data_IF_886982106614
#
_entry.id   IF_886982106614
#
_cell.length_a   1.000
_cell.length_b   1.000
_cell.length_c   1.000
_cell.angle_alpha   90.00
_cell.angle_beta   90.00
_cell.angle_gamma   90.00
#
_symmetry.space_group_name_H-M   'P 1'
#
loop_
_entity.id
_entity.type
_entity.pdbx_description
1 polymer ?
#
# COMPACT_ATOMS: atom_id res chain seq x y z
N UNK A 1 -14.48 32.83 -42.11
CA UNK A 1 -14.03 31.69 -43.52
C UNK A 1 -14.62 30.22 -42.54
N UNK A 2 -15.57 29.34 -42.36
CA UNK A 2 -16.07 28.19 -42.56
C UNK A 2 -15.44 27.73 -41.54
N UNK A 3 -16.49 27.07 -40.77
CA UNK A 3 -16.98 25.94 -40.67
C UNK A 3 -16.14 24.31 -40.57
N UNK A 4 -16.26 23.43 -39.52
CA UNK A 4 -16.71 22.37 -39.45
C UNK A 4 -17.03 21.80 -38.18
N UNK A 5 -18.45 21.52 -38.12
CA UNK A 5 -18.75 20.95 -36.79
C UNK A 5 -18.85 19.55 -37.81
N UNK A 6 -18.63 18.39 -36.96
CA UNK A 6 -18.91 17.03 -36.99
C UNK A 6 -19.29 16.46 -35.98
N UNK A 7 -20.52 15.99 -35.96
CA UNK A 7 -21.19 15.31 -35.37
C UNK A 7 -21.23 13.69 -35.53
N UNK A 8 -20.88 12.83 -34.18
CA UNK A 8 -20.71 11.73 -34.56
C UNK A 8 -22.01 11.36 -33.41
N UNK A 9 -22.25 10.00 -34.41
CA UNK A 9 -23.56 9.70 -33.77
C UNK A 9 -23.80 8.65 -32.60
N UNK A 10 -24.65 8.61 -31.90
CA UNK A 10 -25.15 7.45 -30.73
C UNK A 10 -25.58 6.51 -31.61
N UNK A 11 -24.91 5.40 -31.24
CA UNK A 11 -25.73 3.78 -31.72
C UNK A 11 -26.49 3.18 -29.84
N UNK A 12 -27.29 3.34 -29.12
CA UNK A 12 -27.82 2.91 -28.48
C UNK A 12 -28.35 1.08 -29.49
N UNK A 13 -27.35 0.06 -28.68
CA UNK A 13 -27.98 -1.48 -28.59
C UNK A 13 -28.48 -1.81 -27.57
N UNK A 14 -30.10 -1.95 -27.54
CA UNK A 14 -30.30 -2.47 -26.17
C UNK A 14 -30.26 -3.96 -26.40
N UNK A 15 -29.53 -4.59 -25.38
CA UNK A 15 -29.97 -6.30 -25.40
C UNK A 15 -31.06 -6.60 -24.85
N UNK A 16 -32.40 -7.32 -24.62
CA UNK A 16 -33.63 -7.60 -23.76
C UNK A 16 -33.13 -8.95 -23.92
N UNK A 17 -32.47 -9.58 -22.62
CA UNK A 17 -32.26 -10.94 -22.18
C UNK A 17 -33.59 -11.37 -21.26
N UNK A 18 -34.02 -12.21 -22.29
CA UNK A 18 -35.39 -13.08 -21.56
C UNK A 18 -35.21 -13.57 -20.13
N UNK A 19 -36.11 -13.61 -19.29
CA UNK A 19 -36.45 -14.57 -17.98
C UNK A 19 -36.90 -15.52 -18.69
N UNK A 20 -35.75 -16.83 -17.95
CA UNK A 20 -36.91 -18.16 -17.44
C UNK A 20 -37.01 -17.69 -16.17
N UNK A 21 -38.22 -18.20 -15.55
CA UNK A 21 -38.27 -18.44 -14.36
C UNK A 21 -38.56 -19.81 -14.03
N UNK A 22 -37.74 -20.33 -13.42
CA UNK A 22 -38.00 -21.80 -12.71
C UNK A 22 -38.06 -21.76 -11.32
N UNK A 23 -40.07 -22.12 -10.96
CA UNK A 23 -40.01 -22.25 -9.66
C UNK A 23 -40.35 -23.65 -9.35
N UNK A 24 -39.17 -23.73 -7.90
CA UNK A 24 -39.07 -25.36 -7.41
C UNK A 24 -39.95 -24.66 -5.75
N UNK A 25 -40.71 -25.37 -5.31
CA UNK A 25 -41.75 -24.48 -3.80
C UNK A 25 -40.76 -25.15 -2.70
N UNK A 26 -41.36 -24.51 -1.28
CA UNK A 26 -40.59 -24.61 -0.29
C UNK A 26 -40.51 -25.96 0.28
N UNK A 27 -39.24 -26.40 1.00
CA UNK A 27 -39.30 -26.81 2.39
C UNK A 27 -38.88 -26.08 3.43
N UNK A 28 -39.45 -25.33 4.06
CA UNK A 28 -39.83 -25.81 5.28
C UNK A 28 -38.73 -26.01 6.62
N UNK A 29 -37.51 -25.63 6.35
CA UNK A 29 -36.55 -25.54 7.72
C UNK A 29 -35.19 -24.66 7.52
N UNK A 30 -35.87 -23.54 7.27
CA UNK A 30 -34.54 -22.39 7.12
C UNK A 30 -35.19 -21.29 8.16
N UNK A 31 -35.09 -21.40 8.81
CA UNK A 31 -35.00 -19.86 10.33
C UNK A 31 -33.99 -19.83 11.50
N UNK A 32 -33.76 -21.36 11.63
CA UNK A 32 -32.95 -21.24 12.71
C UNK A 32 -30.77 -21.46 12.11
N UNK A 33 -30.76 -21.83 10.91
CA UNK A 33 -29.30 -22.28 10.38
C UNK A 33 -28.69 -20.79 9.83
N UNK A 34 -30.04 -20.27 9.42
CA UNK A 34 -29.42 -18.70 8.96
C UNK A 34 -29.15 -17.71 9.84
N UNK A 35 -28.85 -17.49 10.98
CA UNK A 35 -28.64 -16.71 12.20
C UNK A 35 -27.41 -17.92 12.45
N UNK A 36 -26.95 -19.08 12.46
CA UNK A 36 -25.93 -19.64 13.13
C UNK A 36 -24.59 -19.16 11.69
N UNK A 37 -24.93 -19.29 10.43
CA UNK A 37 -23.83 -19.00 9.41
C UNK A 37 -23.52 -17.40 8.94
N UNK A 38 -24.43 -16.20 10.15
CA UNK A 38 -23.96 -15.16 9.78
C UNK A 38 -22.67 -15.28 10.38
N UNK A 39 -22.55 -15.61 11.91
CA UNK A 39 -21.57 -15.38 12.64
C UNK A 39 -20.25 -15.85 12.43
N UNK A 40 -20.28 -16.82 11.07
CA UNK A 40 -19.16 -17.91 11.28
C UNK A 40 -18.44 -17.32 10.27
N UNK A 41 -17.97 -16.42 9.51
CA UNK A 41 -17.40 -15.81 8.49
C UNK A 41 -16.54 -14.88 8.92
N UNK A 42 -16.00 -14.83 10.24
CA UNK A 42 -15.04 -13.57 10.50
C UNK A 42 -14.21 -14.35 11.38
N UNK A 43 -13.50 -15.70 11.28
CA UNK A 43 -12.30 -16.23 12.47
C UNK A 43 -11.42 -17.48 11.40
N UNK A 44 -11.58 -17.10 10.37
CA UNK A 44 -10.01 -17.63 9.84
C UNK A 44 -8.92 -16.62 10.54
N UNK A 45 -8.96 -16.52 11.73
CA UNK A 45 -8.06 -15.04 12.15
C UNK A 45 -6.82 -15.92 12.27
N UNK A 46 -5.63 -15.83 11.15
CA UNK A 46 -4.90 -16.20 10.92
C UNK A 46 -4.23 -14.86 11.57
N UNK A 47 -3.13 -15.63 12.76
CA UNK A 47 -2.35 -14.37 13.53
C UNK A 47 -2.11 -13.23 12.93
N UNK A 48 -2.59 -11.80 13.29
CA UNK A 48 -2.12 -10.94 12.55
C UNK A 48 -1.79 -9.79 13.32
N UNK A 49 -0.39 -9.25 13.02
CA UNK A 49 0.10 -8.82 11.87
C UNK A 49 1.02 -10.69 10.94
N UNK A 50 0.64 -11.22 9.72
CA UNK A 50 1.47 -11.82 9.69
C UNK A 50 2.92 -11.93 8.35
N UNK A 51 3.98 -11.77 9.18
CA UNK A 51 5.24 -11.27 8.64
C UNK A 51 5.39 -12.53 7.63
N UNK A 52 4.95 -13.76 7.15
CA UNK A 52 5.12 -14.35 6.30
C UNK A 52 4.65 -13.65 4.68
N UNK A 53 3.36 -13.00 5.09
CA UNK A 53 2.94 -11.88 3.86
C UNK A 53 3.93 -10.90 3.17
N UNK A 54 4.90 -10.49 4.25
CA UNK A 54 5.67 -9.60 3.85
C UNK A 54 6.91 -10.18 3.03
N UNK A 55 7.07 -11.13 2.59
CA UNK A 55 8.25 -12.30 2.23
C UNK A 55 8.24 -11.27 0.62
N UNK A 56 9.44 -11.30 0.22
CA UNK A 56 10.15 -10.36 -0.88
C UNK A 56 9.96 -9.03 -0.66
N UNK A 57 9.09 -8.47 0.04
CA UNK A 57 8.72 -7.33 0.12
C UNK A 57 10.09 -5.87 -0.82
N UNK A 58 11.27 -6.39 -0.41
CA UNK A 58 12.13 -5.43 -0.98
C UNK A 58 12.52 -5.57 -2.66
N UNK A 59 12.04 -6.74 -3.16
CA UNK A 59 11.87 -7.23 -4.30
C UNK A 59 10.62 -6.38 -4.99
N UNK A 60 9.55 -6.25 -4.51
CA UNK A 60 8.00 -5.58 -4.99
C UNK A 60 8.52 -4.83 -5.23
N UNK A 61 8.74 -3.64 -3.86
CA UNK A 61 9.26 -2.22 -3.85
C UNK A 61 10.89 -2.17 -4.95
N UNK A 62 11.55 -2.52 -4.81
CA UNK A 62 12.54 -2.60 -5.84
C UNK A 62 12.34 -2.84 -7.46
N UNK A 63 11.76 -3.97 -7.84
CA UNK A 63 10.97 -4.31 -9.17
C UNK A 63 9.92 -3.50 -9.40
N UNK A 64 9.12 -3.00 -8.83
CA UNK A 64 7.59 -2.04 -8.80
C UNK A 64 6.57 -3.47 -9.52
N UNK A 65 6.89 -4.37 -9.44
CA UNK A 65 5.75 -5.62 -10.40
C UNK A 65 4.63 -5.02 -9.67
N UNK A 66 3.70 -5.15 -11.02
CA UNK A 66 2.17 -4.93 -10.82
C UNK A 66 1.49 -5.93 -10.46
N UNK A 67 0.24 -5.72 -9.63
CA UNK A 67 -0.55 -7.02 -9.39
C UNK A 67 -1.51 -7.04 -10.40
N UNK A 68 -1.51 -8.46 -10.67
CA UNK A 68 -2.69 -8.67 -11.57
C UNK A 68 -3.95 -8.62 -11.29
N UNK A 69 -4.32 -8.64 -10.14
CA UNK A 69 -5.22 -8.25 -9.12
C UNK A 69 -5.08 -7.56 -8.05
N UNK A 70 -5.11 -6.23 -8.26
CA UNK A 70 -5.31 -5.04 -7.19
C UNK A 70 -6.13 -4.80 -6.33
N UNK A 71 -5.69 -4.95 -5.08
CA UNK A 71 -6.55 -4.72 -4.08
C UNK A 71 -6.12 -3.19 -3.47
N UNK A 72 -7.66 -2.70 -3.24
CA UNK A 72 -7.57 -0.83 -2.85
C UNK A 72 -7.07 -0.21 -3.84
N UNK A 73 -6.44 0.70 -3.60
CA UNK A 73 -6.34 2.29 -4.42
C UNK A 73 -4.69 2.14 -5.15
N UNK A 74 -4.05 1.06 -5.20
CA UNK A 74 -2.44 0.68 -5.59
C UNK A 74 -2.39 -0.49 -6.30
N UNK A 75 -1.95 -0.37 -7.45
CA UNK A 75 -1.41 -1.52 -8.31
C UNK A 75 -0.80 -2.45 -8.36
N UNK A 76 -0.21 -1.86 -7.60
CA UNK A 76 1.80 -2.17 -7.20
C UNK A 76 1.48 -3.77 -6.00
N UNK A 77 2.02 -4.55 -6.31
CA UNK A 77 2.36 -6.44 -5.16
C UNK A 77 2.43 -5.81 -3.93
N UNK A 78 3.45 -4.72 -3.48
CA UNK A 78 3.53 -4.47 -2.03
C UNK A 78 2.19 -3.90 -1.45
N UNK A 79 1.39 -3.62 -2.07
CA UNK A 79 0.20 -2.80 -1.32
C UNK A 79 -0.44 -4.09 -0.71
N UNK A 80 -0.99 -4.97 -1.99
CA UNK A 80 -2.03 -6.13 -1.43
C UNK A 80 -1.02 -7.20 -0.04
N UNK A 81 0.21 -6.88 -0.36
CA UNK A 81 1.54 -7.84 0.69
C UNK A 81 0.75 -6.80 1.88
N UNK A 82 1.03 -5.57 2.19
CA UNK A 82 0.77 -5.08 3.28
C UNK A 82 -0.67 -5.32 4.10
N UNK A 83 -1.69 -4.81 3.05
CA UNK A 83 -3.09 -5.31 3.28
C UNK A 83 -3.34 -6.46 4.29
N UNK A 84 -2.63 -7.59 3.11
CA UNK A 84 -3.14 -8.80 3.57
C UNK A 84 -1.99 -9.51 5.03
N UNK A 85 -1.02 -8.79 5.12
CA UNK A 85 0.05 -8.85 6.10
C UNK A 85 -0.54 -8.16 7.59
N UNK A 86 -1.63 -7.05 7.00
CA UNK A 86 -1.95 -6.39 8.17
C UNK A 86 -3.70 -6.30 8.40
N UNK A 87 -4.13 -7.45 8.15
CA UNK A 87 -5.33 -7.95 7.73
C UNK A 87 -6.68 -6.95 7.31
N UNK A 88 -6.15 -5.93 6.70
CA UNK A 88 -7.30 -5.10 6.11
C UNK A 88 -8.30 -5.87 5.40
N UNK A 89 -9.43 -5.80 5.54
CA UNK A 89 -11.08 -5.95 4.64
C UNK A 89 -11.13 -5.16 3.66
N UNK A 90 -10.29 -5.13 2.35
CA UNK A 90 -11.14 -4.01 1.51
C UNK A 90 -12.01 -3.88 1.13
N UNK A 91 -13.16 -4.65 1.46
CA UNK A 91 -14.33 -4.71 1.16
C UNK A 91 -15.27 -3.63 2.03
N UNK A 92 -14.95 -3.72 3.38
CA UNK A 92 -15.23 -3.40 4.77
C UNK A 92 -14.56 -2.33 5.98
N UNK A 93 -13.55 -2.41 5.59
CA UNK A 93 -12.73 -1.63 6.74
C UNK A 93 -12.94 -0.34 6.10
N UNK A 94 -13.27 0.98 6.84
CA UNK A 94 -12.93 2.25 6.60
C UNK A 94 -11.70 2.51 6.29
N UNK A 95 -11.09 3.79 5.74
CA UNK A 95 -10.07 4.53 5.31
C UNK A 95 -9.10 4.59 6.69
N UNK A 96 -9.74 4.75 7.49
CA UNK A 96 -9.03 5.18 9.16
C UNK A 96 -8.71 3.95 10.12
N UNK A 97 -9.38 2.69 9.46
CA UNK A 97 -9.21 1.09 10.27
C UNK A 97 -8.15 0.73 9.30
N UNK A 98 -8.15 1.23 8.03
CA UNK A 98 -7.11 0.65 7.11
C UNK A 98 -6.10 0.97 7.33
N UNK A 99 -5.79 2.47 7.90
CA UNK A 99 -4.90 2.92 8.28
C UNK A 99 -4.23 2.88 9.64
N UNK A 100 -5.06 2.81 10.69
CA UNK A 100 -5.24 1.69 11.89
C UNK A 100 -4.12 0.57 12.25
N UNK A 101 -5.02 -0.66 10.77
CA UNK A 101 -4.09 -1.84 10.95
C UNK A 101 -2.87 -1.83 10.56
N UNK A 102 -2.42 -0.95 9.18
CA UNK A 102 -1.42 -0.78 8.88
C UNK A 102 -0.14 -0.24 9.72
N UNK A 103 -0.44 0.84 10.06
CA UNK A 103 -0.01 0.94 11.56
C UNK A 103 0.64 0.18 12.42
N UNK A 104 -0.71 -0.73 13.30
CA UNK A 104 0.02 -1.33 14.33
C UNK A 104 0.55 -2.56 13.82
N UNK A 105 0.29 -3.08 12.42
CA UNK A 105 1.70 -4.37 11.28
C UNK A 105 3.01 -3.80 12.06
N UNK A 106 2.79 -2.34 11.08
CA UNK A 106 4.22 -2.07 10.88
C UNK A 106 4.75 -1.54 12.19
N UNK A 107 4.46 -0.89 13.48
CA UNK A 107 5.20 -0.74 14.36
C UNK A 107 5.59 -2.19 15.18
N UNK A 108 4.70 -3.16 15.26
CA UNK A 108 5.03 -4.57 15.67
C UNK A 108 5.78 -5.24 14.80
N UNK A 109 6.38 -4.72 13.75
CA UNK A 109 7.31 -5.81 12.71
C UNK A 109 8.14 -5.05 12.22
N UNK A 110 8.35 -3.46 12.90
CA UNK A 110 8.95 -2.40 11.82
C UNK A 110 11.24 -2.93 12.17
N UNK A 111 10.88 -3.73 13.11
CA UNK A 111 12.42 -4.32 12.99
C UNK A 111 12.90 -5.65 11.92
N UNK A 112 11.41 -5.83 11.55
CA UNK A 112 12.12 -7.11 10.73
C UNK A 112 12.19 -6.81 9.05
N UNK A 113 11.39 -5.33 8.94
CA UNK A 113 11.14 -4.90 7.86
C UNK A 113 11.96 -4.22 6.80
N UNK A 114 13.17 -4.81 6.97
CA UNK A 114 14.30 -4.98 6.92
C UNK A 114 14.82 -5.40 5.22
N UNK A 115 15.72 -4.48 4.15
CA UNK A 115 15.80 -4.92 2.93
C UNK A 115 17.57 -5.02 3.18
N UNK A 116 18.21 -6.14 2.32
CA UNK A 116 19.51 -6.40 2.12
C UNK A 116 19.39 -6.58 0.35
N UNK A 117 20.18 -5.65 0.27
CA UNK A 117 19.94 -5.84 -1.85
C UNK A 117 21.35 -5.68 -2.06
N UNK A 118 21.94 -5.38 -2.99
CA UNK A 118 23.27 -5.44 -3.54
C UNK A 118 23.07 -3.56 -4.37
N UNK A 119 21.81 -3.52 -4.15
CA UNK A 119 21.53 -1.98 -5.30
C UNK A 119 21.26 -0.95 -3.94
N UNK A 120 21.65 -1.69 -2.88
CA UNK A 120 21.09 -0.37 -1.58
C UNK A 120 22.55 -0.13 -0.78
N UNK A 121 22.44 1.04 -0.64
CA UNK A 121 23.55 1.72 -0.10
C UNK A 121 23.48 1.18 1.68
N UNK A 122 22.73 0.65 2.15
CA UNK A 122 22.79 0.20 3.07
C UNK A 122 21.94 -1.19 3.53
N UNK A 123 23.40 -2.07 4.11
CA UNK A 123 22.94 -3.27 4.34
C UNK A 123 21.89 -3.34 5.71
N UNK A 124 20.57 -4.16 5.75
CA UNK A 124 19.98 -4.34 6.25
C UNK A 124 19.05 -2.66 6.64
N UNK A 125 18.84 -2.24 5.74
CA UNK A 125 18.28 -0.81 5.68
C UNK A 125 16.79 -1.09 5.98
N UNK A 126 15.97 0.17 6.16
CA UNK A 126 14.31 -0.42 6.25
C UNK A 126 13.97 -0.14 5.19
N UNK A 127 12.34 -0.68 4.79
CA UNK A 127 11.53 -0.68 3.62
C UNK A 127 11.52 0.66 2.59
N UNK A 128 11.33 1.70 4.04
CA UNK A 128 10.73 3.21 3.38
C UNK A 128 12.50 3.88 3.24
N UNK A 129 13.82 3.76 3.59
CA UNK A 129 14.77 4.21 2.82
C UNK A 129 14.87 3.44 1.49
N UNK A 130 14.71 2.22 1.42
CA UNK A 130 15.26 1.05 0.40
C UNK A 130 14.09 1.88 -0.78
N UNK A 131 12.78 2.17 -0.48
CA UNK A 131 11.91 2.88 -1.46
C UNK A 131 12.20 4.26 -1.96
N UNK A 132 13.30 5.11 -0.97
CA UNK A 132 13.82 6.02 -1.39
C UNK A 132 14.75 6.02 -2.56
N UNK A 133 15.69 4.92 -1.97
CA UNK A 133 17.21 4.58 -3.01
C UNK A 133 16.55 4.06 -4.40
N UNK A 134 15.32 3.44 -4.34
CA UNK A 134 15.12 2.99 -5.97
C UNK A 134 14.05 3.84 -6.07
N UNK A 135 13.95 4.94 -5.52
CA UNK A 135 13.00 6.47 -6.29
C UNK A 135 11.29 5.68 -6.66
N UNK A 136 10.84 5.23 -5.35
CA UNK A 136 9.37 4.33 -5.87
C UNK A 136 8.34 5.53 -5.04
N UNK A 137 7.70 6.80 -5.33
CA UNK A 137 7.28 7.57 -5.54
C UNK A 137 5.55 6.94 -4.53
N UNK A 138 5.07 6.18 -5.30
CA UNK A 138 3.47 5.83 -4.93
C UNK A 138 3.72 4.69 -3.14
N UNK A 139 5.26 4.27 -3.51
CA UNK A 139 5.19 3.72 -1.85
C UNK A 139 5.85 5.08 -1.25
N UNK A 140 6.10 5.98 -0.90
CA UNK A 140 6.27 6.66 -0.51
C UNK A 140 5.12 7.45 0.16
N UNK A 141 4.83 7.60 -0.89
CA UNK A 141 3.13 8.21 -0.76
C UNK A 141 2.15 7.55 0.14
N UNK A 142 2.14 6.24 0.38
CA UNK A 142 1.16 5.51 0.89
C UNK A 142 1.77 5.12 1.98
N UNK A 143 2.93 5.00 2.36
CA UNK A 143 3.40 5.24 3.86
C UNK A 143 3.03 6.74 4.76
N UNK A 144 3.34 7.94 4.20
CA UNK A 144 2.74 8.67 4.46
C UNK A 144 1.58 8.89 5.29
N UNK A 145 0.52 8.70 4.13
CA UNK A 145 -0.75 8.34 3.94
C UNK A 145 -1.38 7.26 5.32
N UNK A 146 -0.34 6.13 5.85
CA UNK A 146 -1.22 4.97 7.15
C UNK A 146 -0.06 5.42 8.04
N UNK A 147 0.53 6.48 8.23
CA UNK A 147 0.84 7.29 9.30
C UNK A 147 1.93 6.38 10.17
N UNK A 148 2.38 5.65 9.27
CA UNK A 148 3.62 4.76 10.10
C UNK A 148 4.56 5.19 10.73
N UNK A 149 5.24 4.56 11.33
CA UNK A 149 6.36 5.40 11.90
C UNK A 149 7.53 5.81 11.13
N UNK A 150 7.52 7.35 10.97
CA UNK A 150 8.89 8.00 9.75
C UNK A 150 10.00 8.40 10.47
N UNK A 151 10.16 8.00 12.29
CA UNK A 151 11.19 8.51 13.16
C UNK A 151 11.90 7.55 13.85
N UNK A 152 11.84 6.57 12.93
CA UNK A 152 12.68 5.39 13.31
C UNK A 152 14.36 5.94 12.95
N UNK A 153 15.14 5.70 14.01
CA UNK A 153 16.16 5.42 13.77
C UNK A 153 17.01 4.25 12.95
N UNK A 154 17.31 4.09 11.97
CA UNK A 154 18.30 2.55 11.41
C UNK A 154 19.20 2.50 11.80
N UNK A 155 19.13 1.26 12.56
CA UNK A 155 20.67 0.34 13.18
C UNK A 155 21.95 0.49 12.95
N UNK A 156 21.47 0.11 11.18
CA UNK A 156 22.86 0.07 10.03
C UNK A 156 23.48 1.47 9.60
N UNK A 157 23.02 2.44 9.81
CA UNK A 157 23.78 3.33 9.58
C UNK A 157 23.77 5.03 10.56
N UNK A 158 22.84 4.46 11.22
CA UNK A 158 22.70 5.60 12.59
C UNK A 158 21.36 6.54 12.29
N UNK A 159 20.62 6.69 10.96
CA UNK A 159 20.26 7.70 10.16
C UNK A 159 18.61 7.29 10.37
N UNK A 160 17.38 8.35 10.75
CA UNK A 160 15.88 8.30 10.23
C UNK A 160 15.91 8.35 8.83
N UNK A 161 14.53 8.15 8.37
CA UNK A 161 14.89 8.13 6.39
C UNK A 161 14.53 9.91 6.41
N UNK A 162 14.39 10.71 6.83
CA UNK A 162 14.70 12.26 6.48
C UNK A 162 15.89 12.65 6.68
N UNK A 163 16.74 11.65 7.84
CA UNK A 163 17.91 11.97 7.37
C UNK A 163 18.91 11.44 5.96
N UNK A 164 18.70 10.56 5.97
CA UNK A 164 18.99 9.65 4.50
C UNK A 164 18.50 10.35 3.53
N UNK A 165 17.50 11.11 3.26
CA UNK A 165 17.25 11.56 2.05
C UNK A 165 17.99 12.94 1.74
N UNK A 166 18.06 13.19 3.26
CA UNK A 166 18.59 14.79 3.17
C UNK A 166 20.42 14.18 2.71
N UNK A 167 21.04 13.61 3.56
CA UNK A 167 22.21 13.15 2.57
C UNK A 167 22.18 12.42 1.00
N UNK A 168 21.37 11.89 0.59
CA UNK A 168 21.23 11.85 -0.84
C UNK A 168 20.89 13.26 -1.80
N UNK A 169 20.12 14.05 -0.77
CA UNK A 169 19.86 15.18 -1.24
C UNK A 169 21.04 15.96 -1.60
N UNK A 170 22.30 16.38 -0.67
CA UNK A 170 23.46 16.96 -0.90
C UNK A 170 24.42 16.07 -1.96
N UNK A 171 24.11 14.98 -1.48
CA UNK A 171 25.35 14.25 -2.38
C UNK A 171 24.65 14.39 -3.93
N UNK A 172 23.59 14.72 -4.23
CA UNK A 172 23.52 14.88 -5.39
C UNK A 172 23.10 16.10 -6.20
N UNK A 173 23.72 17.26 -5.44
CA UNK A 173 23.71 18.72 -5.72
C UNK A 173 23.68 18.88 -7.15
N UNK A 174 23.02 19.77 -7.45
CA UNK A 174 22.91 20.23 -9.33
C UNK A 174 22.47 19.44 -9.77
N UNK A 175 22.03 18.04 -9.87
CA UNK A 175 21.52 17.05 -10.71
C UNK A 175 20.14 16.98 -10.44
N UNK A 176 19.64 16.38 -11.65
CA UNK A 176 17.68 15.92 -11.71
C UNK A 176 17.40 15.29 -10.05
N UNK A 177 18.26 14.25 -9.86
CA UNK A 177 18.11 13.69 -8.72
C UNK A 177 17.58 14.29 -7.27
N UNK A 178 18.84 15.49 -7.08
CA UNK A 178 18.34 16.38 -5.55
C UNK A 178 16.74 16.58 -5.98
N UNK A 179 16.46 17.17 -7.57
CA UNK A 179 14.96 17.47 -7.31
C UNK A 179 13.72 16.51 -6.50
N UNK A 180 14.23 15.31 -7.22
CA UNK A 180 13.11 14.33 -6.36
C UNK A 180 13.09 13.87 -5.03
N UNK A 181 14.98 13.80 -4.59
CA UNK A 181 15.17 14.15 -3.08
C UNK A 181 14.22 15.31 -2.50
N UNK A 182 14.21 16.28 -2.94
CA UNK A 182 13.76 16.91 -2.85
C UNK A 182 12.10 17.37 -2.19
N UNK A 183 11.45 16.54 -2.99
CA UNK A 183 10.36 16.23 -3.00
C UNK A 183 9.57 15.25 -2.35
N UNK A 184 10.48 13.89 -1.88
CA UNK A 184 10.41 13.27 -1.07
C UNK A 184 10.90 13.58 0.16
N UNK A 185 11.85 14.87 0.69
CA UNK A 185 11.85 15.39 1.96
C UNK A 185 10.97 16.05 2.53
N UNK A 186 10.16 17.32 1.74
CA UNK A 186 8.67 17.44 1.98
C UNK A 186 7.57 17.28 2.13
N UNK A 187 7.49 15.86 1.03
CA UNK A 187 6.50 14.99 1.57
C UNK A 187 6.11 14.38 2.98
N UNK A 188 7.61 13.62 2.96
CA UNK A 188 7.96 13.09 4.91
C UNK A 188 8.11 13.91 5.70
N UNK A 189 8.33 15.14 6.01
CA UNK A 189 8.49 16.47 6.70
C UNK A 189 7.12 16.86 6.73
N UNK A 190 6.30 16.46 5.99
CA UNK A 190 4.92 17.28 6.28
C UNK A 190 3.66 16.20 6.90
N UNK A 191 4.37 14.94 6.42
CA UNK A 191 4.03 13.79 7.18
C UNK A 191 4.51 13.73 8.57
N UNK A 192 5.26 14.55 8.75
CA UNK A 192 5.81 14.13 10.72
C UNK A 192 7.24 13.57 10.58
N UNK A 193 7.75 13.43 9.50
CA UNK A 193 9.08 13.11 10.24
C UNK A 193 10.25 14.26 10.32
N UNK A 194 11.39 13.25 10.98
CA UNK A 194 12.09 14.15 12.22
C UNK A 194 13.65 13.30 11.60
N UNK A 195 14.46 14.30 11.97
CA UNK A 195 15.87 14.20 12.11
C UNK A 195 16.13 13.36 13.22
N UNK A 196 17.27 12.36 13.29
CA UNK A 196 17.94 11.85 14.67
C UNK A 196 17.73 13.12 15.68
N UNK A 197 18.31 14.78 15.36
CA UNK A 197 18.38 15.51 16.24
C UNK A 197 17.18 16.26 17.12
N UNK A 198 16.25 15.99 16.15
CA UNK A 198 14.70 16.30 16.98
C UNK A 198 13.87 15.46 17.24
N UNK A 199 14.35 14.20 17.51
CA UNK A 199 13.93 13.09 18.10
C UNK A 199 13.74 13.40 19.71
#
# INVERSE_FOLDING_TARGET
>A
MKFWALTFLLLSSQLAFSQAEEDCEEDGSSKLVAAVMKQSKAEESGNCPDKKKLMNMCMFIGSRTKDPKPVGASEYMYYRRIMEASCVDSKNDSEAETQNKIKKMWNKLENEMVCNSTIFDISNGNYIKYAVNTKFDEFIENVTEWKVNLNKVDASDGRTVLDYVKFHMEKNKGNTIEKKMKYYYDLLREAGAKHKSEL
#
